data_IF_833307528994
#
_entry.id   IF_833307528994
#
_cell.length_a   1.000
_cell.length_b   1.000
_cell.length_c   1.000
_cell.angle_alpha   90.00
_cell.angle_beta   90.00
_cell.angle_gamma   90.00
#
_symmetry.space_group_name_H-M   'P 1'
#
loop_
_entity.id
_entity.type
_entity.pdbx_description
1 polymer ?
#
# COMPACT_ATOMS: atom_id res chain seq x y z
N UNK A 1 25.28 69.30 -3.16
CA UNK A 1 25.77 69.71 -3.79
C UNK A 1 26.60 68.92 -4.97
N UNK A 2 26.36 69.61 -6.14
CA UNK A 2 26.57 69.49 -7.51
C UNK A 2 25.91 68.26 -7.83
N UNK A 3 24.87 68.83 -9.24
CA UNK A 3 24.16 68.68 -10.15
C UNK A 3 25.10 67.97 -11.32
N UNK A 4 24.32 67.18 -11.95
CA UNK A 4 24.77 67.79 -13.50
C UNK A 4 24.73 66.48 -14.44
N UNK A 5 23.35 66.39 -15.46
CA UNK A 5 23.45 66.52 -17.15
C UNK A 5 24.29 65.06 -17.72
N UNK A 6 24.14 64.38 -19.10
CA UNK A 6 23.33 64.13 -19.89
C UNK A 6 23.23 63.61 -20.59
N UNK A 7 22.34 62.93 -21.31
CA UNK A 7 22.35 62.48 -23.31
C UNK A 7 22.98 61.06 -23.25
N UNK A 8 22.11 60.40 -24.40
CA UNK A 8 21.51 60.57 -25.34
C UNK A 8 21.01 59.40 -26.13
N UNK A 9 19.79 59.48 -26.35
CA UNK A 9 19.14 59.08 -27.68
C UNK A 9 19.60 58.07 -28.30
N UNK A 10 19.58 56.47 -28.68
CA UNK A 10 19.33 55.28 -29.56
C UNK A 10 17.97 54.89 -30.06
N UNK A 11 17.27 55.19 -30.87
CA UNK A 11 16.41 54.11 -31.42
C UNK A 11 17.15 53.30 -32.01
N UNK A 12 16.84 51.89 -32.13
CA UNK A 12 17.21 50.93 -32.80
C UNK A 12 16.36 49.36 -33.08
N UNK A 13 15.17 50.09 -32.81
CA UNK A 13 13.77 49.10 -33.62
C UNK A 13 14.45 49.10 -35.17
N UNK A 14 15.24 48.18 -35.48
CA UNK A 14 15.31 47.42 -36.93
C UNK A 14 16.98 46.56 -36.70
N UNK A 15 16.28 45.01 -36.33
CA UNK A 15 16.47 44.27 -37.00
C UNK A 15 15.52 42.80 -36.57
N UNK A 16 14.93 42.90 -38.25
CA UNK A 16 13.97 42.30 -38.39
C UNK A 16 15.20 40.50 -39.17
N UNK A 17 13.95 39.62 -38.61
CA UNK A 17 14.28 38.25 -39.39
C UNK A 17 15.17 37.45 -40.22
N UNK A 18 15.72 37.02 -39.73
CA UNK A 18 16.74 35.79 -39.64
C UNK A 18 16.11 34.38 -39.21
N UNK A 19 15.46 33.49 -40.06
CA UNK A 19 15.17 32.00 -39.26
C UNK A 19 16.93 31.51 -39.58
N UNK A 20 17.18 31.09 -38.24
CA UNK A 20 17.60 29.47 -38.15
C UNK A 20 18.63 29.10 -36.57
N UNK A 21 18.13 27.97 -36.31
CA UNK A 21 18.70 27.25 -35.64
C UNK A 21 17.84 26.53 -34.18
N UNK A 22 17.08 26.04 -34.19
CA UNK A 22 16.31 25.59 -33.02
C UNK A 22 16.71 25.53 -31.47
N UNK A 23 15.68 26.71 -30.61
CA UNK A 23 16.12 26.08 -29.55
C UNK A 23 15.16 24.84 -28.90
N UNK A 24 15.98 23.83 -28.49
CA UNK A 24 14.90 22.82 -27.86
C UNK A 24 15.07 23.03 -26.25
N UNK A 25 14.03 24.30 -26.34
CA UNK A 25 12.94 24.19 -24.94
C UNK A 25 12.64 22.85 -24.45
N UNK A 26 12.93 22.07 -23.62
CA UNK A 26 12.41 21.08 -23.34
C UNK A 26 11.15 21.16 -22.54
N UNK A 27 9.92 22.07 -23.12
CA UNK A 27 8.45 21.80 -22.97
C UNK A 27 7.85 21.15 -22.24
N UNK A 28 8.62 19.71 -21.75
CA UNK A 28 8.29 18.25 -21.19
C UNK A 28 6.97 19.07 -20.06
N UNK A 29 5.60 18.79 -20.96
CA UNK A 29 4.65 19.14 -19.44
C UNK A 29 4.49 17.88 -18.77
N UNK A 30 5.13 18.48 -17.51
CA UNK A 30 5.32 17.60 -16.20
C UNK A 30 3.98 16.57 -16.12
N UNK A 31 2.82 16.81 -16.47
CA UNK A 31 1.68 16.24 -16.85
C UNK A 31 1.87 14.54 -16.38
N UNK A 32 2.78 14.12 -16.99
CA UNK A 32 2.33 12.88 -18.01
C UNK A 32 3.53 11.64 -16.96
N UNK A 33 4.88 12.49 -16.46
CA UNK A 33 5.39 12.03 -15.17
C UNK A 33 4.44 12.16 -13.51
N UNK A 34 3.79 12.83 -13.47
CA UNK A 34 3.19 12.53 -11.92
C UNK A 34 2.40 11.57 -11.89
N UNK A 35 1.32 11.28 -13.12
CA UNK A 35 0.47 10.39 -13.27
C UNK A 35 0.90 9.18 -12.92
N UNK A 36 2.59 8.64 -13.64
CA UNK A 36 2.97 7.25 -13.74
C UNK A 36 3.44 7.22 -11.86
N UNK A 37 4.27 8.33 -11.33
CA UNK A 37 4.50 7.95 -10.21
C UNK A 37 3.38 7.74 -8.99
N UNK A 38 2.11 8.71 -9.38
CA UNK A 38 1.18 8.04 -8.23
C UNK A 38 0.22 6.62 -8.69
N UNK A 39 0.06 6.51 -9.40
CA UNK A 39 -0.22 5.01 -10.11
C UNK A 39 0.40 4.04 -9.39
N UNK A 40 2.22 4.04 -9.17
CA UNK A 40 3.25 3.02 -8.89
C UNK A 40 2.63 3.07 -7.12
N UNK A 41 2.91 4.24 -6.82
CA UNK A 41 2.61 4.73 -5.47
C UNK A 41 1.33 3.95 -4.95
N UNK A 42 -0.37 4.18 -5.72
CA UNK A 42 -0.79 3.99 -5.62
C UNK A 42 -1.33 2.07 -5.48
N UNK A 43 -0.48 1.79 -6.21
CA UNK A 43 -0.23 0.46 -6.37
C UNK A 43 0.04 -0.53 -5.18
N UNK A 44 1.40 0.29 -4.99
CA UNK A 44 2.45 -0.36 -3.82
C UNK A 44 1.26 -0.38 -2.62
N UNK A 45 0.64 0.81 -2.04
CA UNK A 45 -0.17 0.66 -0.94
C UNK A 45 -1.39 -0.41 -1.23
N UNK A 46 -1.66 -0.49 -1.93
CA UNK A 46 -2.91 -1.55 -2.72
C UNK A 46 -2.16 -2.86 -1.96
N UNK A 47 -0.97 -2.93 -2.72
CA UNK A 47 -0.72 -4.21 -2.66
C UNK A 47 0.33 -4.66 -0.85
N UNK A 48 0.80 -4.03 -0.43
CA UNK A 48 1.11 -3.71 1.26
C UNK A 48 -0.20 -3.68 1.96
N UNK A 49 -1.16 -3.14 1.84
CA UNK A 49 -2.71 -3.85 2.61
C UNK A 49 -2.73 -4.77 2.18
N UNK A 50 -3.24 -5.58 1.00
CA UNK A 50 -3.82 -6.83 1.27
C UNK A 50 -2.98 -7.24 1.01
N UNK A 51 -1.55 -7.65 1.55
CA UNK A 51 -0.66 -8.61 1.96
C UNK A 51 -0.82 -8.27 3.82
N UNK A 52 -0.87 -7.24 4.26
CA UNK A 52 -0.95 -6.65 6.11
C UNK A 52 -2.51 -7.70 5.91
N UNK A 53 -3.70 -7.88 5.39
CA UNK A 53 -4.99 -8.70 5.72
C UNK A 53 -4.44 -9.99 6.02
N UNK A 54 -3.71 -9.86 4.32
CA UNK A 54 -3.57 -11.74 4.43
C UNK A 54 -2.23 -12.29 5.87
N UNK A 55 -1.43 -11.43 6.23
CA UNK A 55 -0.63 -11.55 7.51
C UNK A 55 -1.86 -11.88 8.88
N UNK A 56 -2.66 -11.04 8.85
CA UNK A 56 -3.62 -10.77 9.73
C UNK A 56 -4.36 -12.08 9.88
N UNK A 57 -4.73 -13.03 8.91
CA UNK A 57 -5.50 -13.88 8.90
C UNK A 57 -4.71 -15.04 9.30
N UNK A 58 -3.56 -15.17 8.62
CA UNK A 58 -2.37 -16.51 8.88
C UNK A 58 -2.09 -15.87 10.59
N UNK A 59 -1.66 -14.71 11.31
CA UNK A 59 -1.53 -14.33 12.43
C UNK A 59 -2.77 -15.33 13.08
N UNK A 60 -3.99 -14.71 13.17
CA UNK A 60 -4.89 -15.54 13.61
C UNK A 60 -5.21 -17.02 13.57
N UNK A 61 -5.25 -18.24 12.33
CA UNK A 61 -4.91 -19.27 12.16
C UNK A 61 -3.74 -19.58 13.20
N UNK A 62 -2.82 -19.22 13.26
CA UNK A 62 -1.60 -19.75 14.21
C UNK A 62 -2.13 -19.35 15.93
N UNK A 63 -2.44 -18.18 16.23
CA UNK A 63 -3.11 -18.18 17.63
C UNK A 63 -3.93 -18.65 17.78
N UNK A 64 -5.13 -19.16 16.79
CA UNK A 64 -6.56 -20.20 17.77
C UNK A 64 -5.67 -21.36 17.48
N UNK A 65 -4.63 -21.91 16.75
CA UNK A 65 -4.08 -23.48 16.63
C UNK A 65 -3.21 -23.55 18.02
N UNK A 66 -2.56 -22.53 18.32
CA UNK A 66 -1.60 -22.19 19.42
C UNK A 66 -2.87 -22.25 20.80
N UNK A 67 -3.75 -21.59 20.59
CA UNK A 67 -4.67 -21.67 22.10
C UNK A 67 -5.10 -23.18 21.94
N UNK A 68 -5.75 -23.82 20.77
CA UNK A 68 -6.34 -25.01 21.08
C UNK A 68 -5.18 -26.29 21.73
N UNK A 69 -3.65 -25.84 21.49
CA UNK A 69 -3.04 -26.52 21.67
C UNK A 69 -2.26 -26.48 23.27
N UNK A 70 -2.61 -25.16 23.52
CA UNK A 70 -2.15 -24.68 24.91
C UNK A 70 -3.72 -25.21 26.09
N UNK A 71 -4.63 -25.14 25.64
CA UNK A 71 -5.96 -25.72 26.36
C UNK A 71 -5.88 -27.17 26.19
N UNK A 72 -5.18 -27.82 25.38
CA UNK A 72 -5.16 -29.55 25.41
C UNK A 72 -3.77 -29.82 26.97
N UNK A 73 -2.60 -28.88 26.41
CA UNK A 73 -1.48 -28.96 27.89
C UNK A 73 -2.56 -29.18 29.35
N UNK A 74 -3.77 -28.47 29.24
CA UNK A 74 -4.09 -28.47 30.61
C UNK A 74 -5.32 -29.23 30.80
N UNK A 75 -5.69 -29.95 30.37
CA UNK A 75 -6.10 -31.51 30.60
C UNK A 75 -5.41 -32.68 31.51
N UNK A 76 -5.12 -32.73 32.34
CA UNK A 76 -4.93 -33.91 32.85
C UNK A 76 -4.39 -35.03 32.37
N UNK A 77 -3.05 -35.59 32.35
CA UNK A 77 -2.71 -36.66 31.60
C UNK A 77 -3.42 -37.99 31.96
N UNK A 78 -4.79 -38.72 31.63
CA UNK A 78 -5.08 -39.91 32.19
C UNK A 78 -4.66 -41.37 31.38
N UNK A 79 -3.82 -42.20 31.92
CA UNK A 79 -3.35 -43.39 31.61
C UNK A 79 -2.98 -43.65 30.18
N UNK A 80 -3.56 -42.64 29.29
CA UNK A 80 -3.00 -42.42 27.80
C UNK A 80 -2.12 -41.95 27.18
N UNK A 81 -1.39 -41.77 27.40
CA UNK A 81 0.02 -40.67 26.75
C UNK A 81 0.42 -41.19 25.93
N UNK A 82 -0.56 -41.37 24.50
CA UNK A 82 0.16 -41.98 24.02
C UNK A 82 0.98 -41.21 22.87
N UNK A 83 2.20 -41.38 22.18
CA UNK A 83 3.30 -39.79 21.77
C UNK A 83 3.04 -40.03 20.52
N UNK A 84 2.44 -40.77 19.49
CA UNK A 84 2.46 -41.23 18.34
C UNK A 84 0.76 -39.76 18.08
N UNK A 85 -0.23 -40.12 19.03
CA UNK A 85 -1.54 -39.35 18.94
C UNK A 85 -0.44 -37.50 18.57
N UNK A 86 0.06 -36.99 19.25
CA UNK A 86 0.77 -35.54 19.71
C UNK A 86 0.72 -35.12 18.04
N UNK A 87 1.55 -35.90 17.17
CA UNK A 87 1.61 -34.81 15.67
C UNK A 87 -0.04 -35.51 14.71
N UNK A 88 -0.56 -35.88 15.29
CA UNK A 88 -2.23 -36.10 14.62
C UNK A 88 -3.08 -34.89 15.12
N UNK A 89 -2.50 -34.44 16.14
CA UNK A 89 -3.16 -33.51 17.20
C UNK A 89 -2.54 -31.89 16.61
N UNK A 90 -1.78 -31.98 16.49
CA UNK A 90 -1.12 -30.34 15.45
C UNK A 90 -1.54 -30.24 14.48
N UNK A 91 -1.98 -31.14 13.71
CA UNK A 91 -2.69 -30.99 11.92
C UNK A 91 -3.72 -31.14 12.50
N UNK A 92 -4.60 -31.03 13.27
CA UNK A 92 -5.55 -31.05 13.84
C UNK A 92 -6.00 -29.52 14.25
N UNK A 93 -4.80 -29.10 15.06
CA UNK A 93 -5.20 -27.91 15.61
C UNK A 93 -4.57 -26.58 14.85
N UNK A 94 -4.01 -26.86 13.93
CA UNK A 94 -3.64 -26.17 12.76
C UNK A 94 -4.93 -26.42 12.02
N UNK A 95 -5.65 -27.03 11.14
CA UNK A 95 -6.70 -27.35 10.65
C UNK A 95 -7.94 -26.58 10.93
N UNK A 96 -8.23 -26.91 12.32
CA UNK A 96 -9.49 -25.55 12.78
C UNK A 96 -8.89 -24.41 13.32
N UNK A 97 -7.38 -24.11 13.16
CA UNK A 97 -7.28 -22.75 12.78
C UNK A 97 -7.32 -22.23 11.96
N UNK A 98 -7.03 -22.51 10.71
CA UNK A 98 -7.17 -22.15 9.48
C UNK A 98 -8.29 -22.11 9.35
N UNK A 99 -9.27 -22.89 9.50
CA UNK A 99 -10.77 -22.71 9.10
C UNK A 99 -11.51 -21.87 9.98
N UNK A 100 -11.10 -21.78 10.76
CA UNK A 100 -11.52 -20.56 12.25
C UNK A 100 -11.23 -19.24 11.58
N UNK A 101 -10.10 -18.75 11.53
CA UNK A 101 -9.56 -17.72 10.81
C UNK A 101 -10.27 -17.26 9.17
N UNK A 102 -10.49 -18.12 8.76
CA UNK A 102 -11.10 -18.18 7.32
C UNK A 102 -12.70 -17.68 7.38
N UNK A 103 -13.56 -18.58 8.93
CA UNK A 103 -14.81 -17.58 9.20
C UNK A 103 -15.19 -16.85 10.24
N UNK A 104 -13.66 -16.07 10.17
CA UNK A 104 -13.76 -14.63 11.03
C UNK A 104 -13.35 -15.08 12.52
N UNK A 105 -13.09 -16.32 12.80
CA UNK A 105 -12.67 -16.59 14.29
C UNK A 105 -13.04 -16.00 15.34
N UNK A 106 -11.89 -15.58 16.13
CA UNK A 106 -11.53 -14.34 17.32
C UNK A 106 -11.46 -12.95 17.08
N UNK A 107 -11.46 -12.72 15.61
CA UNK A 107 -11.53 -11.49 14.98
C UNK A 107 -10.44 -10.53 14.92
N UNK A 108 -9.51 -11.57 15.21
CA UNK A 108 -7.72 -10.44 14.75
C UNK A 108 -7.66 -10.35 13.82
N UNK A 109 -8.25 -11.37 12.26
CA UNK A 109 -7.98 -10.66 10.92
C UNK A 109 -9.47 -9.40 10.71
N UNK A 110 -10.11 -9.61 11.19
CA UNK A 110 -11.10 -8.19 11.19
C UNK A 110 -10.31 -6.60 11.93
N UNK A 111 -9.77 -6.97 12.92
CA UNK A 111 -8.86 -5.80 13.72
C UNK A 111 -8.22 -5.31 12.44
N UNK A 112 -6.53 -6.30 12.26
CA UNK A 112 -5.82 -6.04 10.87
C UNK A 112 -6.55 -5.12 10.27
N UNK A 113 -7.56 -5.68 8.98
CA UNK A 113 -8.57 -5.45 8.22
C UNK A 113 -9.38 -4.15 8.43
N UNK A 114 -9.74 -3.58 9.57
CA UNK A 114 -10.25 -2.18 10.05
C UNK A 114 -8.90 -1.27 10.17
N UNK A 115 -7.80 -1.63 10.98
CA UNK A 115 -6.45 -1.07 10.77
C UNK A 115 -6.16 -0.51 9.46
N UNK A 116 -5.72 -1.63 8.60
CA UNK A 116 -5.53 -1.09 7.33
C UNK A 116 -6.31 -0.15 6.24
N UNK A 117 -7.81 -0.43 6.59
CA UNK A 117 -8.95 0.23 5.58
C UNK A 117 -8.38 1.81 6.58
N UNK A 118 -8.61 2.03 7.70
CA UNK A 118 -8.12 3.41 8.16
C UNK A 118 -6.57 3.99 7.62
N UNK A 119 -6.03 3.35 7.79
CA UNK A 119 -4.37 3.62 7.79
C UNK A 119 -4.13 3.66 6.08
N UNK A 120 -4.38 2.91 5.00
CA UNK A 120 -4.02 2.70 3.77
C UNK A 120 -5.12 2.70 3.15
N UNK A 121 -6.06 3.84 3.16
CA UNK A 121 -7.01 3.72 2.06
C UNK A 121 -6.40 3.55 0.45
N UNK A 122 -7.35 3.20 0.45
CA UNK A 122 -7.38 2.60 -1.91
C UNK A 122 -7.73 4.47 -1.66
N UNK A 123 -6.90 4.97 -2.82
CA UNK A 123 -7.77 5.82 -3.87
C UNK A 123 -8.85 5.54 -4.55
N UNK A 124 -9.74 6.61 -4.15
CA UNK A 124 -10.87 5.60 -5.38
C UNK A 124 -10.51 6.08 -6.97
N UNK A 125 -10.22 4.91 -7.73
CA UNK A 125 -10.55 5.20 -9.18
C UNK A 125 -11.63 5.89 -9.44
N UNK A 126 -11.25 6.94 -10.22
CA UNK A 126 -12.11 7.65 -10.70
C UNK A 126 -12.67 6.66 -11.95
N UNK A 127 -14.02 6.10 -12.04
CA UNK A 127 -14.57 5.52 -12.81
C UNK A 127 -14.91 7.21 -13.60
N UNK A 128 -14.48 7.25 -15.06
CA UNK A 128 -14.29 7.79 -16.37
C UNK A 128 -16.17 7.35 -16.75
N UNK A 129 -16.91 8.46 -15.97
CA UNK A 129 -18.48 7.84 -16.95
C UNK A 129 -17.89 8.66 -17.81
N UNK A 130 -17.74 8.15 -19.12
CA UNK A 130 -17.99 8.96 -20.45
C UNK A 130 -19.67 9.62 -20.44
N UNK A 131 -19.76 10.61 -20.38
CA UNK A 131 -21.12 11.17 -21.17
C UNK A 131 -20.33 11.95 -22.48
N UNK A 132 -21.59 11.14 -23.18
CA UNK A 132 -21.90 12.42 -24.46
C UNK A 132 -21.01 12.74 -25.12
#
# INVERSE_FOLDING_TARGET
MMNNVNASHGDDSKWGSLPLYGDPTWTIGTGHLDHRLNSLQSQDIGESREQLIQAGRQFEAYFISYLLKVMRETVPEGTIANKQGAYFYSFYDEEIGVRAADSGGIGIANMVQEYADKHFPLSPVKSSSSVG
#
